data_IF_021461220737
#
_entry.id   IF_021461220737
#
_cell.length_a   1.000
_cell.length_b   1.000
_cell.length_c   1.000
_cell.angle_alpha   90.00
_cell.angle_beta   90.00
_cell.angle_gamma   90.00
#
_symmetry.space_group_name_H-M   'P 1'
#
loop_
_entity.id
_entity.type
_entity.pdbx_description
1 polymer ?
#
# COMPACT_ATOMS: atom_id res chain seq x y z
N UNK A 1 -22.91 -10.49 5.58
CA UNK A 1 -21.94 -9.91 5.73
C UNK A 1 -22.07 -8.27 5.91
N UNK A 2 -21.34 -7.97 6.75
CA UNK A 2 -21.52 -6.18 6.88
C UNK A 2 -21.59 -5.47 5.53
N UNK A 3 -22.44 -4.63 5.40
CA UNK A 3 -22.55 -3.98 3.95
C UNK A 3 -21.33 -2.57 3.87
N UNK A 4 -20.36 -2.09 4.89
CA UNK A 4 -19.47 -1.97 4.95
C UNK A 4 -17.95 -2.74 4.32
N UNK A 5 -18.48 -4.09 4.57
CA UNK A 5 -17.54 -4.95 3.84
C UNK A 5 -17.71 -5.14 2.58
N UNK A 6 -19.14 -5.43 2.21
CA UNK A 6 -19.28 -5.24 1.02
C UNK A 6 -18.77 -4.42 -0.14
N UNK A 7 -19.59 -3.47 0.48
CA UNK A 7 -19.03 -1.88 -0.56
C UNK A 7 -17.51 -1.77 -0.51
N UNK A 8 -16.23 -2.23 0.36
CA UNK A 8 -15.62 -1.92 0.18
C UNK A 8 -14.74 -3.01 -0.62
N UNK A 9 -15.22 -3.77 -0.98
CA UNK A 9 -14.07 -5.07 -1.69
C UNK A 9 -14.86 -4.61 -3.45
N UNK A 10 -15.90 -4.61 -3.21
CA UNK A 10 -16.86 -3.79 -4.64
C UNK A 10 -16.13 -3.12 -5.08
N UNK A 11 -15.93 -1.37 -4.24
CA UNK A 11 -14.73 -0.72 -4.76
C UNK A 11 -13.15 -1.08 -4.55
N UNK A 12 -12.76 -2.18 -3.97
CA UNK A 12 -11.27 -2.65 -4.39
C UNK A 12 -11.25 -3.06 -5.74
N UNK A 13 -12.14 -3.88 -5.83
CA UNK A 13 -11.90 -4.49 -7.48
C UNK A 13 -12.69 -3.64 -8.35
N UNK A 14 -13.43 -3.23 -8.78
CA UNK A 14 -13.56 -1.94 -9.44
C UNK A 14 -12.92 -0.83 -9.72
N UNK A 15 -12.28 -0.68 -8.79
CA UNK A 15 -10.93 0.39 -9.00
C UNK A 15 -10.11 -0.23 -9.72
N UNK A 16 -9.41 -1.24 -8.53
CA UNK A 16 -8.02 -2.06 -9.37
C UNK A 16 -8.65 -2.19 -10.86
N UNK A 17 -9.48 -2.84 -11.14
CA UNK A 17 -9.98 -3.21 -12.70
C UNK A 17 -10.08 -1.82 -13.53
N UNK A 18 -10.37 -0.73 -13.40
CA UNK A 18 -10.74 0.53 -14.19
C UNK A 18 -9.18 0.83 -14.20
N UNK A 19 -8.36 0.87 -12.99
CA UNK A 19 -6.87 1.57 -13.13
C UNK A 19 -6.31 0.46 -14.06
N UNK A 20 -6.10 -1.03 -14.04
CA UNK A 20 -5.20 -1.80 -14.68
C UNK A 20 -5.70 -1.53 -16.28
N UNK A 21 -7.05 -1.71 -16.33
CA UNK A 21 -7.65 -1.65 -17.77
C UNK A 21 -7.42 -0.31 -18.54
N UNK A 22 -7.82 0.70 -17.77
CA UNK A 22 -7.07 2.68 -18.15
C UNK A 22 -5.77 2.12 -18.76
N UNK A 23 -4.44 1.36 -17.90
CA UNK A 23 -3.25 1.70 -17.95
C UNK A 23 -2.77 0.72 -19.06
N UNK A 24 -3.42 -0.40 -19.34
CA UNK A 24 -3.69 -1.16 -20.37
C UNK A 24 -4.15 -0.20 -22.15
N UNK A 25 -5.25 -0.04 -21.57
CA UNK A 25 -6.07 1.02 -22.93
C UNK A 25 -5.04 1.68 -23.28
N UNK A 26 -4.32 2.95 -22.41
CA UNK A 26 -3.08 3.94 -22.45
C UNK A 26 -2.56 3.38 -23.15
N UNK A 27 -1.64 2.54 -22.64
CA UNK A 27 -0.67 1.37 -23.42
C UNK A 27 -0.56 0.89 -24.76
N UNK A 28 -1.87 0.70 -24.87
CA UNK A 28 -2.06 0.42 -26.00
C UNK A 28 -1.95 1.53 -27.45
N UNK A 29 -2.55 2.62 -27.12
CA UNK A 29 -3.29 3.58 -27.46
C UNK A 29 -1.70 4.45 -27.71
N UNK A 30 -1.14 4.28 -26.93
CA UNK A 30 0.40 5.07 -27.25
C UNK A 30 1.62 3.85 -28.04
N UNK A 31 0.85 2.62 -28.01
CA UNK A 31 1.88 1.93 -28.79
C UNK A 31 2.79 0.96 -28.03
N UNK A 32 3.13 1.48 -26.51
CA UNK A 32 4.54 1.81 -25.54
C UNK A 32 4.01 1.29 -24.70
N UNK A 33 4.58 0.50 -23.71
CA UNK A 33 4.18 -0.08 -22.50
C UNK A 33 4.26 1.33 -21.28
N UNK A 34 2.96 1.36 -20.71
CA UNK A 34 3.42 2.91 -19.89
C UNK A 34 4.16 2.69 -18.51
N UNK A 35 4.48 3.43 -18.05
CA UNK A 35 4.44 3.66 -16.67
C UNK A 35 3.53 3.30 -15.28
N UNK A 36 2.62 3.85 -15.75
CA UNK A 36 1.11 3.32 -14.76
C UNK A 36 0.85 2.04 -15.10
N UNK A 37 1.00 1.28 -15.98
CA UNK A 37 1.40 0.06 -16.11
C UNK A 37 1.90 -1.10 -15.42
N UNK A 38 3.63 -0.44 -15.51
CA UNK A 38 5.03 -1.10 -15.17
C UNK A 38 4.70 -0.78 -13.64
N UNK A 39 3.89 0.37 -13.32
CA UNK A 39 3.94 0.21 -11.89
C UNK A 39 2.91 -0.22 -11.05
N UNK A 40 1.52 -0.71 -11.99
CA UNK A 40 0.89 -1.39 -11.40
C UNK A 40 1.00 -2.48 -11.36
N UNK A 41 1.48 -3.53 -12.41
CA UNK A 41 1.94 -4.58 -12.67
C UNK A 41 3.17 -4.79 -11.09
N UNK A 42 3.90 -3.88 -10.94
CA UNK A 42 5.43 -4.31 -9.62
C UNK A 42 4.64 -4.17 -8.28
N UNK A 43 3.39 -3.27 -8.31
CA UNK A 43 2.66 -3.42 -6.83
C UNK A 43 1.67 -4.45 -6.75
N UNK A 44 1.36 -5.43 -7.36
CA UNK A 44 0.62 -6.63 -7.04
C UNK A 44 2.02 -7.72 -6.88
N UNK A 45 3.28 -7.12 -6.62
CA UNK A 45 4.58 -8.36 -6.27
C UNK A 45 4.72 -7.88 -5.01
N UNK A 46 4.12 -7.07 -4.17
CA UNK A 46 4.35 -6.92 -2.87
C UNK A 46 3.40 -7.39 -1.66
N UNK A 47 2.17 -8.29 -2.99
CA UNK A 47 0.94 -8.53 -1.54
C UNK A 47 1.50 -9.96 -0.69
N UNK A 48 2.85 -10.56 -1.77
CA UNK A 48 3.13 -11.87 -0.71
C UNK A 48 3.64 -11.23 1.01
N UNK A 49 4.45 -10.00 0.91
CA UNK A 49 4.25 -10.06 2.13
C UNK A 49 3.69 -8.95 3.12
N UNK A 50 2.61 -8.29 2.58
CA UNK A 50 1.37 -8.01 3.40
C UNK A 50 0.76 -8.72 4.71
N UNK A 51 0.90 -10.14 4.47
CA UNK A 51 0.23 -11.15 5.65
C UNK A 51 1.40 -11.00 6.46
N UNK A 52 2.78 -10.84 6.61
CA UNK A 52 3.19 -10.97 7.80
C UNK A 52 3.24 -9.40 8.22
N UNK A 53 3.66 -8.06 7.45
CA UNK A 53 3.00 -7.17 7.90
C UNK A 53 2.07 -6.64 8.76
N UNK A 54 0.36 -7.16 8.65
CA UNK A 54 -0.67 -6.84 8.64
C UNK A 54 -0.26 -7.55 10.33
N UNK A 55 0.64 -8.57 10.40
CA UNK A 55 0.59 -9.68 11.43
C UNK A 55 1.47 -8.71 12.73
N UNK A 56 3.07 -8.33 11.94
CA UNK A 56 3.68 -7.15 12.71
C UNK A 56 2.72 -6.16 13.38
N UNK A 57 2.00 -5.63 12.87
CA UNK A 57 1.24 -4.39 13.32
C UNK A 57 -0.15 -4.38 14.00
N UNK A 58 0.08 -5.78 14.59
CA UNK A 58 -1.43 -6.32 14.99
C UNK A 58 -2.71 -6.31 14.06
N UNK A 59 -2.78 -5.77 13.10
CA UNK A 59 -3.83 -5.57 12.25
C UNK A 59 -4.89 -7.12 12.31
N UNK A 60 -5.99 -6.76 12.66
CA UNK A 60 -7.42 -7.64 12.23
C UNK A 60 -8.33 -6.78 11.56
N UNK A 61 -8.51 -7.67 10.45
CA UNK A 61 -9.72 -7.78 9.45
C UNK A 61 -11.10 -8.17 10.21
N UNK A 62 -12.40 -7.45 9.68
CA UNK A 62 -13.29 -7.89 10.00
C UNK A 62 -13.65 -9.46 9.48
N UNK A 63 -13.97 -10.13 10.29
CA UNK A 63 -14.28 -11.72 9.89
C UNK A 63 -14.97 -12.07 8.40
N UNK A 64 -15.90 -10.81 8.30
CA UNK A 64 -16.55 -11.21 7.28
C UNK A 64 -16.10 -11.02 5.55
N UNK A 65 -15.06 -10.90 5.77
CA UNK A 65 -14.07 -10.74 4.69
C UNK A 65 -14.11 -12.16 4.41
N UNK A 66 -13.79 -12.41 2.93
CA UNK A 66 -13.20 -13.92 2.88
C UNK A 66 -11.86 -13.77 2.78
N UNK A 67 -11.14 -15.38 2.61
CA UNK A 67 -9.99 -15.10 3.18
C UNK A 67 -9.04 -15.66 1.53
N UNK A 68 -8.09 -15.27 1.40
CA UNK A 68 -6.76 -16.33 1.00
C UNK A 68 -6.85 -17.75 1.72
N UNK A 69 -6.59 -18.48 0.93
CA UNK A 69 -5.84 -20.06 1.39
C UNK A 69 -4.49 -19.57 2.44
N UNK A 70 -4.49 -20.07 3.52
CA UNK A 70 -3.64 -20.32 4.92
C UNK A 70 -2.28 -20.61 4.05
N UNK A 71 -1.48 -20.17 3.46
CA UNK A 71 -0.69 -20.93 2.29
C UNK A 71 0.94 -19.99 2.75
N UNK A 72 1.90 -20.13 3.25
CA UNK A 72 3.21 -19.41 3.14
C UNK A 72 3.03 -17.73 3.99
N UNK A 73 3.66 -16.94 3.24
CA UNK A 73 3.29 -15.82 3.98
C UNK A 73 2.19 -15.17 4.32
N UNK A 74 0.96 -15.63 3.19
CA UNK A 74 -0.46 -15.33 3.12
C UNK A 74 -1.08 -15.67 4.21
N UNK A 75 -0.84 -16.55 5.01
CA UNK A 75 -1.30 -17.07 6.33
C UNK A 75 -0.63 -16.68 7.66
N UNK A 76 0.48 -15.37 7.78
CA UNK A 76 0.54 -14.92 8.41
C UNK A 76 -0.05 -14.10 9.27
N UNK A 77 -1.16 -13.17 8.30
CA UNK A 77 -2.13 -12.30 9.13
C UNK A 77 -3.30 -13.08 10.20
N UNK A 78 -3.80 -12.35 11.04
CA UNK A 78 -4.95 -12.65 12.06
C UNK A 78 -5.89 -13.34 11.38
N UNK A 79 -6.26 -14.75 11.57
CA UNK A 79 -7.86 -15.56 10.50
C UNK A 79 -7.13 -15.36 9.49
N UNK A 80 -5.86 -14.90 8.98
CA UNK A 80 -5.94 -15.25 7.21
C UNK A 80 -5.97 -14.22 6.42
N UNK A 81 -5.29 -13.28 5.39
CA UNK A 81 -5.03 -12.02 4.79
C UNK A 81 -6.95 -12.08 3.31
N UNK A 82 -7.14 -11.23 3.82
CA UNK A 82 -8.92 -10.76 3.15
C UNK A 82 -8.20 -10.99 1.58
N UNK A 83 -8.68 -11.80 0.57
CA UNK A 83 -9.08 -12.15 -0.66
C UNK A 83 -9.15 -10.52 -1.36
N UNK A 84 -9.51 -9.91 -1.06
CA UNK A 84 -9.50 -8.47 -1.67
C UNK A 84 -8.24 -7.63 -1.64
N UNK A 85 -7.35 -7.75 -0.54
CA UNK A 85 -5.86 -7.82 -0.69
C UNK A 85 -4.87 -7.25 -2.17
N UNK A 86 -5.20 -8.31 -2.51
CA UNK A 86 -4.27 -7.56 -3.80
C UNK A 86 -5.26 -6.38 -4.87
N UNK A 87 -6.44 -6.52 -4.86
CA UNK A 87 -6.95 -5.35 -5.96
C UNK A 87 -7.13 -4.32 -4.99
N UNK A 88 -7.17 -4.40 -3.31
CA UNK A 88 -7.49 -2.99 -2.53
C UNK A 88 -5.79 -1.92 -2.33
N UNK A 89 -4.85 -2.86 -2.35
CA UNK A 89 -3.38 -2.18 -2.55
C UNK A 89 -3.54 -1.86 -3.84
N UNK A 90 -3.67 -2.44 -4.83
CA UNK A 90 -3.62 -1.98 -6.45
C UNK A 90 -4.90 -0.44 -6.52
N UNK A 91 -5.97 -0.49 -5.68
CA UNK A 91 -7.00 0.79 -5.59
C UNK A 91 -5.95 1.98 -5.29
N UNK A 92 -5.80 1.41 -4.09
CA UNK A 92 -5.08 2.63 -2.84
C UNK A 92 -3.69 2.88 -3.39
N UNK A 93 -3.19 1.95 -3.29
CA UNK A 93 -1.73 3.15 -3.69
C UNK A 93 -1.30 3.69 -5.23
N UNK A 94 -1.79 3.08 -6.27
CA UNK A 94 -2.20 3.32 -7.78
C UNK A 94 -3.18 4.80 -7.31
N UNK A 95 -4.25 4.33 -7.29
CA UNK A 95 -5.05 5.93 -7.40
C UNK A 95 -4.50 7.00 -6.28
N UNK A 96 -3.33 7.03 -5.26
CA UNK A 96 -3.02 8.11 -4.78
C UNK A 96 -1.80 8.40 -5.32
N UNK A 97 -0.61 7.69 -5.81
CA UNK A 97 -0.28 7.77 -6.77
C UNK A 97 -0.13 8.59 -7.58
N UNK A 98 -1.38 8.28 -8.88
CA UNK A 98 -1.54 9.32 -9.73
C UNK A 98 -2.06 10.18 -9.63
N UNK A 99 -3.23 10.22 -8.25
CA UNK A 99 -3.51 11.98 -7.19
C UNK A 99 -2.23 12.96 -7.09
N UNK A 100 -1.40 12.13 -6.25
CA UNK A 100 0.02 12.83 -6.17
C UNK A 100 1.07 13.48 -6.90
N UNK A 101 0.92 12.85 -7.89
CA UNK A 101 1.70 12.45 -9.43
C UNK A 101 1.06 14.31 -10.30
N UNK A 102 -0.33 14.04 -10.48
CA UNK A 102 -0.93 15.51 -10.73
C UNK A 102 -0.25 16.84 -9.41
N UNK A 103 -0.94 16.68 -8.42
CA UNK A 103 -0.69 17.62 -7.42
C UNK A 103 0.97 17.88 -7.55
N UNK A 104 1.82 16.83 -7.77
CA UNK A 104 3.63 17.51 -8.21
C UNK A 104 3.31 17.83 -9.49
N UNK A 105 2.71 17.87 -10.54
CA UNK A 105 2.75 18.61 -11.85
C UNK A 105 2.04 20.38 -11.95
N UNK A 106 2.02 20.32 -10.26
CA UNK A 106 1.09 21.42 -10.18
C UNK A 106 2.31 22.32 -9.37
N UNK A 107 2.55 21.42 -8.33
CA UNK A 107 3.90 22.64 -7.54
C UNK A 107 4.90 22.79 -8.50
N UNK A 108 5.48 21.92 -9.00
CA UNK A 108 6.05 22.07 -10.18
C UNK A 108 6.30 23.49 -11.48
N UNK A 109 4.81 23.27 -11.86
CA UNK A 109 4.64 24.46 -13.25
C UNK A 109 4.04 26.08 -12.08
N UNK A 110 3.45 25.80 -10.90
CA UNK A 110 2.78 26.89 -10.13
C UNK A 110 4.10 27.67 -9.31
N UNK A 111 4.86 26.67 -8.57
CA UNK A 111 5.44 27.00 -7.23
C UNK A 111 7.08 27.02 -8.32
N UNK A 112 7.59 26.37 -9.40
CA UNK A 112 8.70 25.93 -9.42
C UNK A 112 9.72 24.96 -8.89
N UNK A 113 9.13 24.14 -8.14
CA UNK A 113 9.84 23.12 -7.64
C UNK A 113 10.45 21.83 -8.46
N UNK A 114 11.42 21.72 -8.07
CA UNK A 114 11.82 20.42 -8.20
C UNK A 114 11.44 19.06 -8.97
N UNK A 115 11.04 18.43 -10.36
CA UNK A 115 10.28 17.54 -10.11
C UNK A 115 10.24 16.26 -9.30
N UNK A 116 11.26 15.52 -9.29
CA UNK A 116 11.54 14.47 -8.04
C UNK A 116 11.21 14.67 -6.64
N UNK A 117 11.69 16.51 -6.15
CA UNK A 117 11.00 16.59 -4.96
C UNK A 117 9.74 16.62 -4.74
N UNK A 118 9.22 17.28 -6.13
CA UNK A 118 7.37 17.50 -5.51
C UNK A 118 6.69 16.24 -6.08
N UNK A 119 7.02 15.46 -6.63
CA UNK A 119 6.54 13.95 -6.16
C UNK A 119 6.92 13.22 -5.43
N UNK A 120 7.91 13.26 -5.16
CA UNK A 120 8.17 12.16 -3.27
C UNK A 120 7.49 13.14 -2.24
N UNK A 121 7.78 14.49 -2.27
CA UNK A 121 7.11 15.59 -1.39
C UNK A 121 5.31 15.27 -1.12
N UNK A 122 4.89 15.40 -2.29
CA UNK A 122 3.11 15.00 -2.88
C UNK A 122 3.27 13.57 -2.38
N UNK A 123 3.39 12.65 -3.05
CA UNK A 123 3.42 11.51 -2.64
C UNK A 123 3.29 11.04 -1.22
N UNK A 124 4.37 11.54 -0.75
CA UNK A 124 4.51 11.46 1.14
C UNK A 124 3.44 11.83 1.96
N UNK A 125 2.91 13.59 1.35
CA UNK A 125 1.95 14.15 2.19
C UNK A 125 0.38 13.57 1.95
N UNK A 126 0.30 13.25 0.62
CA UNK A 126 -0.87 12.78 0.07
C UNK A 126 -1.16 11.32 0.53
N UNK A 127 -0.26 10.72 0.36
CA UNK A 127 -0.39 9.28 1.39
C UNK A 127 -0.34 9.21 2.70
N UNK A 128 0.38 10.45 3.22
CA UNK A 128 -0.16 10.29 4.79
C UNK A 128 -1.07 10.55 5.15
N UNK A 129 -1.65 11.78 4.75
CA UNK A 129 -2.97 12.25 4.88
C UNK A 129 -4.46 11.63 4.71
N UNK A 130 -4.13 10.98 3.31
CA UNK A 130 -5.22 10.36 3.05
C UNK A 130 -5.19 8.73 4.18
N UNK A 131 -4.31 8.30 4.45
CA UNK A 131 -4.15 7.17 4.93
C UNK A 131 -4.88 7.42 6.35
N UNK A 132 -3.96 8.50 7.30
CA UNK A 132 -4.66 8.20 8.75
C UNK A 132 -6.28 8.72 8.38
N UNK A 133 -6.85 9.31 7.19
CA UNK A 133 -8.10 9.85 7.25
C UNK A 133 -8.87 8.46 6.95
N UNK A 134 -8.41 7.70 6.38
CA UNK A 134 -8.79 6.02 6.06
C UNK A 134 -8.89 4.91 6.49
N UNK A 135 -7.88 5.22 7.27
CA UNK A 135 -7.64 3.69 8.89
C UNK A 135 -8.49 4.39 10.07
N UNK A 136 -8.50 6.01 9.84
CA UNK A 136 -9.73 6.64 10.97
C UNK A 136 -10.86 6.15 10.62
N UNK A 137 -11.56 6.65 9.51
CA UNK A 137 -12.90 5.79 8.68
C UNK A 137 -12.80 4.17 9.20
N UNK A 138 -12.00 3.53 8.84
CA UNK A 138 -11.93 2.36 8.46
C UNK A 138 -12.27 1.10 9.80
N UNK A 139 -11.84 1.93 11.14
CA UNK A 139 -11.25 1.57 12.13
C UNK A 139 -12.97 1.79 12.88
N UNK A 140 -13.93 2.96 12.73
CA UNK A 140 -14.86 3.28 13.20
C UNK A 140 -16.08 2.37 12.66
N UNK A 141 -15.76 2.32 11.22
CA UNK A 141 -17.03 1.38 10.51
C UNK A 141 -16.87 -0.05 10.66
N UNK A 142 -15.43 -0.59 11.45
CA UNK A 142 -14.81 -1.86 11.19
C UNK A 142 -14.00 -2.78 10.36
N UNK A 143 -13.77 -2.01 9.46
CA UNK A 143 -12.80 -2.92 8.60
C UNK A 143 -12.01 -3.56 8.72
N UNK A 144 -11.22 -2.73 9.71
CA UNK A 144 -9.83 -3.51 10.50
C UNK A 144 -10.23 -2.54 11.24
N UNK A 145 -9.34 -3.36 12.52
CA UNK A 145 -8.38 -2.64 13.60
C UNK A 145 -7.40 -3.04 14.24
N UNK A 146 -7.22 -2.92 15.33
CA UNK A 146 -5.16 -2.90 15.87
C UNK A 146 -5.35 -3.42 17.47
N UNK A 147 -4.85 -4.28 17.46
CA UNK A 147 -4.91 -5.37 18.46
C UNK A 147 -3.96 -4.75 19.88
N UNK A 148 -2.80 -4.28 18.98
CA UNK A 148 -1.51 -3.50 20.26
C UNK A 148 -0.38 -2.46 18.91
N UNK A 149 -0.13 -1.35 20.17
CA UNK A 149 0.59 -0.98 19.44
C UNK A 149 1.90 -0.22 20.04
N UNK A 150 2.69 0.07 19.65
CA UNK A 150 3.68 0.67 20.26
C UNK A 150 3.42 2.20 20.92
N UNK A 151 3.77 2.06 22.07
CA UNK A 151 3.73 3.86 22.68
C UNK A 151 4.49 4.92 21.95
N UNK A 152 3.83 6.00 22.01
CA UNK A 152 4.31 7.40 21.68
C UNK A 152 4.11 7.84 19.62
N UNK A 153 3.36 7.09 18.57
CA UNK A 153 2.91 7.21 17.73
C UNK A 153 1.82 6.25 17.73
N UNK A 154 0.91 6.27 18.64
CA UNK A 154 -0.25 6.24 17.85
C UNK A 154 -1.68 6.95 18.22
N UNK A 155 -2.75 6.77 17.89
CA UNK A 155 -3.81 7.97 18.00
C UNK A 155 -5.12 6.87 18.86
N UNK A 156 -5.79 7.42 19.74
CA UNK A 156 -6.74 6.50 20.64
C UNK A 156 -6.39 5.59 21.27
N UNK A 157 -5.27 5.84 21.94
CA UNK A 157 -4.37 4.31 22.74
C UNK A 157 -5.43 3.78 23.95
N UNK A 158 -5.20 2.50 23.67
CA UNK A 158 -5.98 1.32 24.33
C UNK A 158 -7.37 1.53 24.11
N UNK A 159 -8.26 2.29 22.84
CA UNK A 159 -9.26 1.92 22.14
C UNK A 159 -9.40 1.30 21.39
N UNK A 160 -11.04 0.68 20.88
CA UNK A 160 -11.26 -0.50 19.66
C UNK A 160 -11.06 0.73 18.55
N UNK A 161 -10.30 2.04 18.83
CA UNK A 161 -10.47 2.50 17.43
C UNK A 161 -8.27 3.26 17.52
N UNK A 162 -8.10 2.63 18.27
CA UNK A 162 -6.91 3.17 18.09
C UNK A 162 -6.11 2.51 16.64
N UNK A 163 -5.29 3.29 16.18
CA UNK A 163 -4.46 2.81 15.22
C UNK A 163 -2.77 3.45 15.12
N UNK A 164 -2.02 2.82 15.20
CA UNK A 164 -0.31 3.13 14.55
C UNK A 164 -0.29 4.07 13.88
N UNK A 165 0.58 5.70 14.07
CA UNK A 165 0.92 6.82 13.01
C UNK A 165 2.17 5.70 12.09
N UNK A 166 3.25 5.43 12.64
CA UNK A 166 4.13 4.36 12.29
C UNK A 166 3.69 3.62 10.99
N UNK A 167 2.36 2.84 10.96
CA UNK A 167 1.82 2.52 9.71
C UNK A 167 1.49 3.54 8.67
N UNK A 168 0.76 4.24 9.01
CA UNK A 168 0.84 5.53 7.88
C UNK A 168 2.07 6.17 7.22
N UNK A 169 2.88 6.14 7.93
CA UNK A 169 4.47 6.72 7.77
C UNK A 169 4.61 5.84 6.59
N UNK A 170 4.62 4.06 7.20
CA UNK A 170 5.46 3.12 6.51
C UNK A 170 4.39 3.12 4.83
N UNK A 171 3.29 3.44 4.91
CA UNK A 171 2.19 3.50 3.47
C UNK A 171 2.85 4.64 3.00
N UNK A 172 2.64 6.07 3.34
CA UNK A 172 3.29 7.03 2.73
C UNK A 172 4.61 7.50 1.98
N UNK A 173 5.74 6.37 2.76
CA UNK A 173 6.76 6.12 1.96
C UNK A 173 6.51 5.23 0.50
N UNK A 174 5.64 3.83 0.81
CA UNK A 174 5.27 3.58 -0.27
C UNK A 174 4.65 4.31 -1.53
N UNK A 175 3.77 4.99 -0.77
CA UNK A 175 3.11 5.87 -1.90
C UNK A 175 4.17 6.79 -2.98
N UNK A 176 4.92 7.25 -2.05
CA UNK A 176 6.10 8.42 -2.33
C UNK A 176 6.92 7.71 -3.41
N UNK A 177 7.17 6.15 -3.28
CA UNK A 177 8.05 5.88 -4.41
C UNK A 177 7.19 5.66 -5.63
N UNK A 178 5.90 5.05 -5.44
CA UNK A 178 4.58 4.92 -6.26
C UNK A 178 4.66 6.38 -7.09
N UNK A 179 4.68 7.32 -6.65
CA UNK A 179 4.28 8.68 -7.43
C UNK A 179 5.24 9.04 -8.25
N UNK A 180 7.19 8.43 -7.66
CA UNK A 180 7.72 8.74 -8.43
C UNK A 180 7.96 7.89 -9.65
N UNK A 181 7.79 6.61 -9.28
CA UNK A 181 7.70 5.28 -10.23
C UNK A 181 6.66 5.77 -11.34
N UNK A 182 5.34 6.37 -11.65
CA UNK A 182 4.95 6.78 -12.25
C UNK A 182 4.79 8.22 -12.94
N UNK A 183 5.27 8.89 -12.50
CA UNK A 183 5.21 10.20 -12.20
C UNK A 183 6.52 10.81 -13.08
N UNK A 184 7.71 9.86 -12.39
CA UNK A 184 9.33 10.49 -12.99
C UNK A 184 9.13 10.06 -14.71
N UNK A 185 9.83 11.71 -15.31
CA UNK A 185 10.27 11.38 -16.98
C UNK A 185 11.37 11.13 -17.05
N UNK A 186 12.62 11.59 -15.95
CA UNK A 186 13.52 11.02 -15.70
C UNK A 186 14.16 9.97 -14.21
N UNK A 187 13.31 8.74 -14.74
CA UNK A 187 13.25 7.73 -13.97
C UNK A 187 14.88 6.98 -14.08
N UNK A 188 15.59 6.45 -13.22
CA UNK A 188 16.94 6.01 -13.24
C UNK A 188 16.68 4.39 -13.75
N UNK A 189 15.76 3.16 -13.54
CA UNK A 189 15.41 2.11 -13.58
C UNK A 189 14.96 2.16 -15.17
N UNK A 190 14.18 3.35 -15.61
CA UNK A 190 13.97 3.22 -17.20
C UNK A 190 15.19 3.49 -17.51
N UNK A 191 15.65 4.50 -17.26
CA UNK A 191 17.11 4.92 -18.03
C UNK A 191 18.14 3.46 -17.92
N UNK A 192 18.51 2.72 -16.89
CA UNK A 192 18.98 1.73 -16.68
C UNK A 192 18.58 0.65 -17.81
N UNK A 193 17.16 0.46 -18.25
CA UNK A 193 16.41 -0.49 -18.77
C UNK A 193 16.76 -0.51 -20.33
N UNK A 194 16.78 1.11 -20.48
CA UNK A 194 16.44 1.54 -21.57
C UNK A 194 18.42 1.40 -22.34
N UNK A 195 19.40 1.63 -21.49
CA UNK A 195 20.46 1.56 -21.78
C UNK A 195 21.20 0.11 -22.30
N UNK A 196 20.00 -0.81 -21.44
CA UNK A 196 20.54 -2.63 -21.47
C UNK A 196 19.73 -3.75 -22.65
N UNK A 197 18.17 -2.63 -22.99
CA UNK A 197 17.66 -3.59 -23.79
C UNK A 197 17.83 -3.24 -25.52
N UNK A 198 17.72 -3.85 -26.13
CA UNK A 198 18.24 -4.14 -27.70
C UNK A 198 16.64 -4.28 -28.38
N UNK A 199 15.38 -4.11 -27.83
CA UNK A 199 14.30 -3.35 -27.81
C UNK A 199 13.32 -3.35 -27.37
N UNK A 200 11.80 -2.67 -27.63
CA UNK A 200 11.27 -1.89 -26.75
C UNK A 200 10.31 -2.91 -25.50
N UNK A 201 10.44 -4.23 -26.27
CA UNK A 201 9.82 -5.15 -25.44
C UNK A 201 10.56 -5.36 -24.13
N UNK A 202 12.29 -6.07 -24.44
CA UNK A 202 13.29 -6.03 -23.21
C UNK A 202 12.98 -5.05 -22.92
N UNK A 203 13.26 -3.76 -23.02
CA UNK A 203 13.41 -2.43 -22.41
C UNK A 203 11.98 -2.38 -20.75
N UNK A 204 10.83 -2.62 -21.89
CA UNK A 204 9.47 -2.89 -20.85
C UNK A 204 9.56 -4.07 -19.56
N UNK A 205 10.02 -5.14 -19.93
CA UNK A 205 10.65 -6.14 -19.21
C UNK A 205 12.05 -5.53 -17.99
N UNK A 206 12.46 -5.35 -18.45
CA UNK A 206 13.85 -5.02 -17.47
C UNK A 206 13.08 -4.21 -16.42
N UNK A 207 12.34 -3.07 -17.33
CA UNK A 207 11.90 -1.91 -16.45
C UNK A 207 10.73 -2.52 -15.45
N UNK A 208 10.23 -3.41 -16.09
CA UNK A 208 9.18 -4.10 -15.18
C UNK A 208 9.85 -4.94 -13.51
N UNK A 209 10.91 -5.77 -14.16
CA UNK A 209 11.94 -5.97 -13.17
C UNK A 209 12.63 -5.47 -11.84
N UNK A 210 12.71 -4.09 -12.99
CA UNK A 210 13.24 -3.24 -11.97
C UNK A 210 12.51 -2.58 -10.81
N UNK A 211 11.04 -2.07 -11.42
CA UNK A 211 10.06 -1.89 -10.42
C UNK A 211 9.46 -2.63 -9.23
N UNK A 212 9.99 -3.99 -9.67
CA UNK A 212 9.25 -5.40 -9.04
C UNK A 212 10.23 -5.45 -7.77
N UNK A 213 11.85 -5.20 -8.19
CA UNK A 213 12.66 -5.11 -7.24
C UNK A 213 12.66 -4.13 -6.61
N UNK A 214 12.75 -2.87 -6.46
CA UNK A 214 12.68 -1.47 -6.07
C UNK A 214 11.66 -1.72 -5.08
N UNK A 215 10.33 -1.86 -5.20
CA UNK A 215 9.08 -1.64 -4.35
C UNK A 215 9.09 -3.05 -3.37
N UNK A 216 9.60 -4.34 -3.94
CA UNK A 216 9.82 -5.12 -2.62
C UNK A 216 10.95 -4.48 -1.88
N UNK A 217 12.40 -3.85 -2.09
CA UNK A 217 13.14 -3.68 -1.07
C UNK A 217 12.28 -2.55 -0.23
N UNK A 218 11.91 -1.48 -0.70
CA UNK A 218 11.23 -0.45 -0.23
C UNK A 218 9.91 -1.31 0.93
N UNK A 219 9.02 -1.97 0.17
CA UNK A 219 8.19 -2.58 0.95
C UNK A 219 8.93 -3.20 2.15
N UNK A 220 9.98 -4.65 2.14
CA UNK A 220 10.48 -4.74 3.10
C UNK A 220 11.63 -3.85 4.00
N UNK A 221 12.05 -2.58 3.72
CA UNK A 221 12.50 -1.37 4.53
C UNK A 221 11.47 -0.76 5.44
N UNK A 222 10.31 -0.55 5.19
CA UNK A 222 9.03 0.10 5.74
C UNK A 222 8.48 -0.99 6.76
N UNK A 223 8.39 -2.59 6.77
CA UNK A 223 8.24 -3.45 7.49
C UNK A 223 9.22 -3.71 8.03
N UNK A 224 10.14 -3.79 8.05
CA UNK A 224 11.41 -3.99 8.97
C UNK A 224 11.57 -3.74 10.43
N UNK A 225 10.87 -2.33 10.63
CA UNK A 225 11.03 -1.93 11.86
C UNK A 225 9.56 -2.42 12.56
N UNK A 226 8.50 -2.76 12.22
CA UNK A 226 7.35 -3.07 12.68
C UNK A 226 7.63 -4.12 13.21
N UNK A 227 8.29 -5.68 12.42
CA UNK A 227 8.92 -6.66 12.82
C UNK A 227 9.72 -6.46 13.91
N UNK A 228 10.89 -5.57 13.69
CA UNK A 228 11.58 -5.57 14.95
C UNK A 228 10.56 -4.96 16.32
N UNK A 229 9.95 -4.05 16.36
CA UNK A 229 8.29 -3.82 17.52
C UNK A 229 7.96 -5.16 17.61
N UNK A 230 7.48 -5.79 16.98
CA UNK A 230 6.82 -7.27 17.60
C UNK A 230 7.54 -8.00 18.43
N UNK A 231 8.75 -8.30 17.61
CA UNK A 231 9.55 -9.36 18.13
C UNK A 231 10.34 -8.82 19.38
N UNK A 232 10.78 -7.26 19.61
CA UNK A 232 11.28 -6.89 20.93
C UNK A 232 10.55 -6.23 21.65
N UNK A 233 9.04 -6.68 21.42
CA UNK A 233 7.65 -7.07 22.38
C UNK A 233 7.40 -5.58 23.11
N UNK A 234 7.84 -4.02 21.65
CA UNK A 234 7.34 -2.52 22.56
C UNK A 234 6.10 -2.27 21.88
N UNK A 235 5.09 -3.03 21.38
CA UNK A 235 3.69 -3.47 21.15
C UNK A 235 3.18 -3.21 22.58
N UNK A 236 2.83 -2.59 23.41
CA UNK A 236 2.84 -2.76 24.93
C UNK A 236 1.46 -2.08 25.09
N UNK A 237 0.78 -1.17 24.30
CA UNK A 237 -0.57 -0.60 24.25
C UNK A 237 -1.72 -2.05 23.39
N UNK A 238 -2.44 -1.90 24.71
CA UNK A 238 -3.14 -3.12 23.98
C UNK A 238 -4.67 -2.69 24.12
N UNK A 239 -5.72 -2.96 22.84
CA UNK A 239 -6.47 -2.74 22.85
C UNK A 239 -7.55 -3.74 23.35
N UNK A 240 -8.92 -3.50 23.97
CA UNK A 240 -10.27 -4.10 24.37
C UNK A 240 -9.64 -5.58 23.82
N UNK A 241 -10.20 -6.49 24.99
CA UNK A 241 -10.15 -8.35 24.55
C UNK A 241 -10.57 -8.56 23.16
N UNK A 242 -11.57 -8.49 22.96
CA UNK A 242 -12.21 -8.58 21.37
C UNK A 242 -12.55 -7.83 20.84
N UNK A 243 -11.51 -7.14 19.57
CA UNK A 243 -11.81 -6.33 18.66
C UNK A 243 -13.15 -6.68 17.72
N UNK A 244 -13.18 -8.08 17.62
CA UNK A 244 -14.64 -8.47 17.10
C UNK A 244 -15.17 -9.54 17.66
N UNK A 245 -16.68 -9.38 17.72
CA UNK A 245 -17.60 -10.05 18.67
C UNK A 245 -17.24 -11.88 18.23
N UNK A 246 -16.77 -12.54 19.14
CA UNK A 246 -16.38 -14.02 19.91
C UNK A 246 -15.01 -14.01 18.96
N UNK A 247 -13.96 -13.20 18.35
CA UNK A 247 -13.02 -13.32 18.10
C UNK A 247 -11.79 -12.98 18.81
N UNK A 248 -11.27 -13.69 19.33
CA UNK A 248 -9.59 -13.16 20.27
C UNK A 248 -8.76 -12.37 19.78
N UNK A 249 -7.96 -11.31 20.32
CA UNK A 249 -7.17 -10.55 19.47
C UNK A 249 -5.96 -11.25 19.43
N UNK A 250 -5.17 -11.01 18.39
CA UNK A 250 -3.81 -11.39 18.50
C UNK A 250 -3.05 -11.91 19.38
N UNK A 251 -2.33 -12.59 19.75
CA UNK A 251 -1.33 -12.67 20.71
C UNK A 251 -0.19 -11.85 20.11
N UNK A 252 0.23 -11.98 21.61
CA UNK A 252 1.61 -11.00 21.32
C UNK A 252 2.87 -12.32 20.79
#
# INVERSE_FOLDING_TARGET
>A
MSLAVVIFQIFSYASSAAILGGAAVVSIRARRVNQLLLTSLSALSIVWLEGPYDWAIYVQFHPAFPRVPDWGPFGATWQGLPAMMPAGYLMYYMLLAVVASRVASLLVNRLGWHRPQALLASGFTIGFVIHELFTLVATYIGLWRFGRAAPGLIVFPGTYHQFPLYDGLAIAITIMVFTYLVGSTNNMVVQWAAHRASTPLQQALLTLVGYIVVVNVVYLLVFAPQLITKVAHLDTIVAPVNLFPGIPNQPF
#
